data_IF_107618674369
#
_entry.id   IF_107618674369
#
_cell.length_a   1.000
_cell.length_b   1.000
_cell.length_c   1.000
_cell.angle_alpha   90.00
_cell.angle_beta   90.00
_cell.angle_gamma   90.00
#
_symmetry.space_group_name_H-M   'P 1'
#
loop_
_entity.id
_entity.type
_entity.pdbx_description
1 polymer ?
#
# COMPACT_ATOMS: atom_id res chain seq x y z
N UNK A 1 15.20 -16.00 -43.65
CA UNK A 1 15.04 -16.60 -42.80
C UNK A 1 15.91 -16.86 -42.11
N UNK A 2 15.50 -16.58 -40.73
CA UNK A 2 16.23 -16.89 -39.01
C UNK A 2 17.61 -15.32 -38.91
N UNK A 3 17.33 -14.54 -38.00
CA UNK A 3 17.60 -13.62 -37.02
C UNK A 3 17.20 -13.78 -35.49
N UNK A 4 18.49 -14.66 -34.84
CA UNK A 4 18.60 -15.18 -33.72
C UNK A 4 17.95 -13.95 -32.94
N UNK A 5 16.82 -13.68 -31.89
CA UNK A 5 16.42 -12.51 -31.16
C UNK A 5 17.40 -13.07 -29.52
N UNK A 6 18.43 -12.09 -29.25
CA UNK A 6 18.84 -12.46 -28.06
C UNK A 6 18.26 -11.71 -26.59
N UNK A 7 18.20 -13.01 -25.67
CA UNK A 7 17.40 -12.54 -24.42
C UNK A 7 18.50 -12.30 -23.85
N UNK A 8 18.11 -10.73 -23.25
CA UNK A 8 18.79 -10.21 -21.77
C UNK A 8 18.46 -10.67 -20.78
N UNK A 9 18.86 -11.35 -19.18
CA UNK A 9 18.04 -11.77 -18.71
C UNK A 9 17.85 -10.32 -18.10
N UNK A 10 16.89 -9.53 -17.43
CA UNK A 10 16.42 -8.50 -16.27
C UNK A 10 16.65 -8.86 -15.01
N UNK A 11 17.46 -8.09 -14.67
CA UNK A 11 17.99 -8.69 -13.24
C UNK A 11 17.48 -8.11 -12.27
N UNK A 12 17.11 -9.06 -11.29
CA UNK A 12 16.34 -9.51 -9.94
C UNK A 12 17.06 -7.74 -8.92
N UNK A 13 16.14 -7.10 -9.01
CA UNK A 13 16.75 -6.35 -7.72
C UNK A 13 15.97 -6.05 -6.36
N UNK A 14 16.07 -7.15 -6.22
CA UNK A 14 15.15 -7.89 -4.76
C UNK A 14 14.95 -6.61 -3.74
N UNK A 15 13.80 -5.89 -3.56
CA UNK A 15 13.51 -5.10 -3.11
C UNK A 15 13.95 -5.24 -0.75
N UNK A 16 15.81 -5.56 -0.54
CA UNK A 16 15.96 -4.90 0.93
C UNK A 16 15.35 -3.63 1.38
N UNK A 17 14.16 -4.15 2.10
CA UNK A 17 14.17 -2.56 2.83
C UNK A 17 15.72 -2.30 3.74
N UNK A 18 16.84 -1.48 2.80
CA UNK A 18 17.75 -0.94 3.21
C UNK A 18 17.35 -0.16 4.54
N UNK A 19 17.36 0.13 5.63
CA UNK A 19 17.19 1.16 6.66
C UNK A 19 18.58 1.86 6.34
N UNK A 20 18.35 3.27 5.75
CA UNK A 20 19.14 4.29 5.72
C UNK A 20 19.29 5.34 6.87
N UNK A 21 19.55 5.18 7.77
CA UNK A 21 19.41 5.73 8.87
C UNK A 21 20.32 7.28 8.32
N UNK A 22 19.18 8.22 7.56
CA UNK A 22 20.18 9.40 7.36
C UNK A 22 19.85 10.22 8.40
N UNK A 23 21.02 10.70 9.42
CA UNK A 23 20.80 11.13 10.44
C UNK A 23 20.84 12.69 10.16
N UNK A 24 20.05 13.25 10.31
CA UNK A 24 19.54 14.96 10.32
C UNK A 24 19.71 15.72 11.55
N UNK A 25 20.73 16.14 11.42
CA UNK A 25 21.11 17.66 12.44
C UNK A 25 20.16 17.72 13.79
N UNK A 26 20.76 18.12 14.96
CA UNK A 26 20.80 18.23 16.62
C UNK A 26 20.08 19.50 16.20
N UNK A 27 18.93 19.91 16.87
CA UNK A 27 18.36 21.26 17.34
C UNK A 27 17.87 21.10 18.80
N UNK A 28 18.82 22.12 19.38
CA UNK A 28 18.49 21.74 20.50
C UNK A 28 17.41 23.09 20.73
N UNK A 29 15.76 22.84 20.84
CA UNK A 29 14.61 23.49 20.93
C UNK A 29 14.01 23.15 22.45
N UNK A 30 13.13 23.62 23.29
CA UNK A 30 12.74 23.46 24.40
C UNK A 30 11.85 22.77 24.91
N UNK A 31 11.63 22.06 25.74
CA UNK A 31 11.28 20.72 26.36
C UNK A 31 9.72 21.30 26.27
N UNK A 32 8.89 21.18 25.52
CA UNK A 32 7.47 21.57 25.95
C UNK A 32 6.75 20.27 25.80
N UNK A 33 6.23 19.28 26.69
CA UNK A 33 5.71 18.03 26.84
C UNK A 33 4.77 18.40 25.32
N UNK A 34 4.50 17.04 24.81
CA UNK A 34 3.28 16.56 23.70
C UNK A 34 3.39 17.02 22.73
N UNK A 35 4.67 17.15 22.07
CA UNK A 35 5.05 17.16 20.47
C UNK A 35 5.45 15.82 20.02
N UNK A 36 5.56 15.63 18.82
CA UNK A 36 6.00 14.75 18.04
C UNK A 36 7.40 14.12 18.40
N UNK A 37 8.16 13.15 18.72
CA UNK A 37 9.06 12.67 19.27
C UNK A 37 9.66 12.23 17.81
N UNK A 38 11.53 12.62 17.51
CA UNK A 38 11.72 11.76 16.55
C UNK A 38 11.46 10.50 15.72
N UNK A 39 11.73 9.63 16.73
CA UNK A 39 11.14 8.52 17.00
C UNK A 39 9.62 7.89 16.54
N UNK A 40 9.18 8.66 17.01
CA UNK A 40 7.79 8.02 16.53
C UNK A 40 7.21 8.84 15.62
N UNK A 41 7.77 9.86 15.22
CA UNK A 41 7.77 10.48 13.80
C UNK A 41 8.42 9.69 12.45
N UNK A 42 9.38 9.03 12.57
CA UNK A 42 10.15 8.37 11.86
C UNK A 42 9.18 6.87 12.19
N UNK A 43 8.26 6.68 12.75
CA UNK A 43 7.65 5.36 12.53
C UNK A 43 6.60 5.67 12.14
N UNK A 44 5.66 6.74 12.26
CA UNK A 44 4.61 7.62 11.76
C UNK A 44 4.99 7.27 10.61
N UNK A 45 6.16 7.73 9.66
CA UNK A 45 6.43 7.87 8.19
C UNK A 45 6.46 6.64 7.39
N UNK A 46 7.02 5.63 8.02
CA UNK A 46 7.28 4.09 7.26
C UNK A 46 5.84 3.76 7.15
N UNK A 47 5.17 3.64 8.31
CA UNK A 47 3.78 3.36 7.97
C UNK A 47 2.71 3.55 7.63
N UNK A 48 2.83 5.18 7.31
CA UNK A 48 1.92 5.55 6.42
C UNK A 48 2.41 5.64 4.54
N UNK A 49 3.93 5.50 4.99
CA UNK A 49 4.32 5.37 3.56
C UNK A 49 4.15 4.10 2.46
N UNK A 50 4.24 2.86 3.67
CA UNK A 50 3.55 1.27 3.38
C UNK A 50 2.24 1.48 3.08
N UNK A 51 1.17 1.91 3.95
CA UNK A 51 -0.48 2.40 3.76
C UNK A 51 -0.92 3.00 2.38
N UNK A 52 0.08 3.98 1.92
CA UNK A 52 -0.14 5.05 1.09
C UNK A 52 0.33 3.95 -0.40
N UNK A 53 1.50 3.16 -0.33
CA UNK A 53 1.90 2.53 -1.09
C UNK A 53 0.91 1.34 -1.83
N UNK A 54 0.47 1.10 -0.77
CA UNK A 54 -0.34 -0.74 -0.92
C UNK A 54 -2.13 0.20 -1.70
N UNK A 55 -2.43 1.22 -0.97
CA UNK A 55 -3.67 1.65 -1.83
C UNK A 55 -3.23 2.34 -3.46
N UNK A 56 -2.18 2.99 -3.39
CA UNK A 56 -1.86 3.47 -4.90
C UNK A 56 -1.55 1.65 -5.62
N UNK A 57 -1.04 1.13 -5.17
CA UNK A 57 -0.85 -0.07 -6.10
C UNK A 57 -1.80 -0.83 -5.83
N UNK A 58 -3.02 -0.70 -5.14
CA UNK A 58 -4.80 -1.20 -5.54
C UNK A 58 -4.91 -0.62 -6.57
N UNK A 59 -4.87 1.01 -6.94
CA UNK A 59 -5.21 1.72 -8.08
C UNK A 59 -4.79 1.29 -9.16
N UNK A 60 -4.11 1.04 -9.55
CA UNK A 60 -2.96 0.87 -10.41
C UNK A 60 -2.62 -0.73 -10.80
N UNK A 61 -3.50 -1.51 -10.30
CA UNK A 61 -2.98 -3.05 -10.37
C UNK A 61 -4.31 -3.83 -9.58
N UNK A 62 -5.31 -3.77 -9.78
CA UNK A 62 -6.60 -4.29 -9.66
C UNK A 62 -6.27 -4.58 -7.98
N UNK A 63 -5.97 -4.30 -7.45
CA UNK A 63 -6.00 -5.05 -6.06
C UNK A 63 -4.97 -6.29 -5.76
N UNK A 64 -5.38 -7.06 -4.62
CA UNK A 64 -5.41 -8.52 -4.29
C UNK A 64 -5.07 -9.39 -5.46
N UNK A 65 -6.10 -9.23 -6.40
CA UNK A 65 -6.46 -9.73 -7.47
C UNK A 65 -4.84 -10.44 -8.04
N UNK A 66 -4.43 -9.31 -8.79
CA UNK A 66 -3.21 -9.21 -9.67
C UNK A 66 -2.21 -9.70 -8.60
N UNK A 67 -2.33 -9.51 -7.21
CA UNK A 67 -0.55 -9.99 -6.10
C UNK A 67 -0.88 -11.15 -6.77
N UNK A 68 -1.61 -12.31 -6.69
CA UNK A 68 -1.65 -13.69 -7.09
C UNK A 68 -1.40 -14.39 -8.26
N UNK A 69 -1.51 -13.59 -9.21
CA UNK A 69 -1.18 -13.47 -10.51
C UNK A 69 0.36 -13.80 -11.34
N UNK A 70 0.56 -14.83 -11.75
CA UNK A 70 1.61 -15.98 -11.56
C UNK A 70 2.46 -15.04 -12.27
N UNK A 71 2.46 -14.21 -12.69
CA UNK A 71 3.82 -13.39 -13.08
C UNK A 71 4.41 -11.92 -12.53
N UNK A 72 3.50 -12.16 -11.88
CA UNK A 72 3.61 -10.60 -10.22
C UNK A 72 4.53 -11.36 -9.47
N UNK A 73 5.52 -10.42 -9.27
CA UNK A 73 6.51 -11.20 -8.20
C UNK A 73 5.88 -9.93 -7.04
N UNK A 74 4.97 -11.06 -6.05
CA UNK A 74 4.31 -10.76 -4.89
C UNK A 74 5.50 -11.48 -4.14
N UNK A 75 5.87 -10.38 -3.34
CA UNK A 75 6.64 -11.18 -1.87
C UNK A 75 7.04 -11.84 -1.62
N UNK A 76 7.67 -13.17 -2.19
CA UNK A 76 8.25 -14.25 -2.16
C UNK A 76 9.59 -14.76 -3.61
N UNK A 77 10.15 -14.73 -3.10
CA UNK A 77 11.66 -15.39 -3.40
C UNK A 77 11.54 -17.20 -4.13
N UNK A 78 11.89 -17.60 -4.64
CA UNK A 78 11.71 -18.88 -5.22
C UNK A 78 11.68 -20.23 -4.76
N UNK A 79 11.81 -19.61 -3.00
CA UNK A 79 12.02 -20.71 -2.03
C UNK A 79 10.71 -20.82 -1.07
N UNK A 80 9.95 -19.99 -1.05
CA UNK A 80 8.94 -19.93 0.01
C UNK A 80 7.72 -19.99 -0.55
N UNK A 81 7.24 -21.52 -0.80
CA UNK A 81 6.01 -20.93 -1.89
C UNK A 81 4.43 -21.01 -1.09
N UNK A 82 3.60 -19.78 -0.94
CA UNK A 82 2.66 -19.98 0.20
C UNK A 82 1.19 -20.51 -0.59
N UNK A 83 1.79 -20.68 -1.81
CA UNK A 83 0.37 -22.03 -2.71
C UNK A 83 -0.10 -23.03 -1.89
N UNK A 84 0.81 -23.91 -1.32
CA UNK A 84 0.49 -24.95 -0.32
C UNK A 84 -0.75 -25.22 0.64
N UNK A 85 -1.24 -23.88 0.83
CA UNK A 85 -2.17 -23.63 2.18
C UNK A 85 -3.21 -22.86 1.09
N UNK A 86 -2.71 -22.16 0.11
CA UNK A 86 -3.94 -21.36 -0.20
C UNK A 86 -5.12 -21.86 -1.47
N UNK A 87 -5.98 -21.78 -0.60
CA UNK A 87 -7.73 -22.13 -1.21
C UNK A 87 -7.71 -21.72 -2.19
N UNK A 88 -8.73 -21.41 -3.08
CA UNK A 88 -9.04 -20.72 -4.30
C UNK A 88 -10.29 -20.95 -4.51
N UNK A 89 -11.32 -20.26 -4.22
CA UNK A 89 -12.82 -21.03 -4.44
C UNK A 89 -14.12 -19.99 -4.34
N UNK A 90 -14.73 -19.96 -5.73
CA UNK A 90 -15.11 -21.39 -6.15
C UNK A 90 -14.18 -21.43 -7.41
N UNK A 91 -14.69 -22.78 -7.89
CA UNK A 91 -13.76 -23.01 -9.07
C UNK A 91 -14.96 -23.53 -10.12
N UNK A 92 -14.69 -23.84 -11.37
CA UNK A 92 -13.76 -22.71 -11.84
C UNK A 92 -13.99 -20.96 -11.84
N UNK A 93 -13.28 -20.10 -11.70
CA UNK A 93 -13.26 -18.87 -11.33
C UNK A 93 -14.44 -18.31 -12.38
N UNK A 94 -15.36 -17.81 -12.30
CA UNK A 94 -16.14 -16.93 -12.97
C UNK A 94 -15.97 -15.93 -13.27
N UNK A 95 -16.08 -15.23 -14.65
CA UNK A 95 -15.39 -13.96 -15.31
C UNK A 95 -16.27 -13.55 -16.19
N UNK A 96 -17.42 -13.32 -15.86
CA UNK A 96 -18.70 -13.07 -16.91
C UNK A 96 -18.15 -12.21 -18.19
N UNK A 97 -17.76 -10.99 -17.84
CA UNK A 97 -17.43 -9.97 -19.11
C UNK A 97 -15.97 -10.14 -19.45
N UNK A 98 -15.09 -11.22 -18.74
CA UNK A 98 -13.85 -10.79 -19.63
C UNK A 98 -12.91 -9.66 -18.94
N UNK A 99 -12.99 -8.67 -17.71
CA UNK A 99 -12.60 -8.15 -17.50
C UNK A 99 -10.71 -8.64 -17.21
N UNK A 100 -11.08 -9.78 -16.06
CA UNK A 100 -9.92 -9.97 -15.15
C UNK A 100 -10.30 -9.86 -14.35
N UNK A 101 -11.08 -9.50 -13.35
CA UNK A 101 -12.05 -9.68 -12.29
C UNK A 101 -12.49 -10.45 -12.71
N UNK A 102 -12.58 -11.29 -11.26
CA UNK A 102 -13.41 -12.13 -10.76
C UNK A 102 -15.11 -12.16 -10.26
N UNK A 103 -15.88 -12.16 -11.32
CA UNK A 103 -17.72 -11.96 -10.54
C UNK A 103 -17.89 -12.24 -9.15
N UNK A 104 -16.89 -13.48 -7.98
CA UNK A 104 -16.72 -13.93 -7.05
C UNK A 104 -15.66 -14.36 -6.92
N UNK A 105 -14.28 -13.87 -6.10
CA UNK A 105 -13.33 -15.06 -5.77
C UNK A 105 -13.24 -14.82 -3.88
N UNK A 106 -12.69 -15.76 -3.19
CA UNK A 106 -12.26 -15.66 -1.89
C UNK A 106 -10.69 -17.06 -1.63
N UNK A 107 -9.84 -15.78 -1.47
CA UNK A 107 -8.38 -16.59 -1.37
C UNK A 107 -8.23 -16.65 0.31
N UNK A 108 -8.02 -18.06 0.64
CA UNK A 108 -8.10 -18.19 2.32
C UNK A 108 -6.66 -19.29 2.21
N UNK A 109 -6.16 -18.85 3.19
CA UNK A 109 -4.82 -19.69 3.93
C UNK A 109 -5.39 -21.20 4.61
N UNK A 110 -5.48 -22.13 4.41
CA UNK A 110 -6.07 -23.70 5.15
C UNK A 110 -5.01 -24.26 5.57
N UNK A 111 -4.94 -24.73 6.49
CA UNK A 111 -5.24 -24.41 8.13
C UNK A 111 -4.83 -22.88 7.89
N UNK A 112 -5.72 -22.20 8.83
CA UNK A 112 -5.41 -20.87 9.00
C UNK A 112 -4.47 -20.73 11.25
N UNK A 113 -3.42 -20.08 11.00
CA UNK A 113 -2.30 -19.63 10.04
C UNK A 113 -1.98 -20.92 9.72
N UNK A 114 -1.52 -21.03 8.17
CA UNK A 114 -0.43 -22.19 7.10
C UNK A 114 0.68 -21.89 7.57
N UNK A 115 1.42 -22.45 8.16
CA UNK A 115 2.73 -22.60 8.56
C UNK A 115 3.81 -23.17 7.68
N UNK A 116 5.14 -22.34 7.16
CA UNK A 116 5.77 -22.47 6.52
C UNK A 116 7.55 -22.89 7.01
N UNK A 117 7.75 -23.68 7.78
CA UNK A 117 8.61 -24.35 8.64
C UNK A 117 9.98 -24.01 7.77
N UNK A 118 11.18 -23.03 8.04
CA UNK A 118 12.07 -23.06 7.54
C UNK A 118 13.32 -23.64 8.57
N UNK A 119 13.76 -24.33 8.83
CA UNK A 119 14.27 -24.76 10.10
C UNK A 119 14.12 -24.09 11.41
N UNK A 120 14.80 -23.20 11.99
CA UNK A 120 14.78 -22.56 13.46
C UNK A 120 14.24 -21.62 12.98
N UNK A 121 13.16 -20.90 11.61
CA UNK A 121 12.49 -20.02 11.55
C UNK A 121 11.17 -20.54 10.66
N UNK A 122 10.16 -19.70 11.22
CA UNK A 122 8.53 -20.65 10.07
C UNK A 122 8.23 -18.72 9.74
N UNK A 123 7.56 -19.24 8.71
CA UNK A 123 6.28 -18.37 8.49
C UNK A 123 5.29 -18.44 8.03
N UNK A 124 4.76 -17.89 8.90
CA UNK A 124 2.93 -18.00 9.11
C UNK A 124 1.96 -17.31 7.95
N UNK A 125 0.86 -17.63 7.32
CA UNK A 125 -0.21 -16.79 6.63
C UNK A 125 -1.23 -17.04 7.56
N UNK A 126 -2.07 -16.25 7.20
CA UNK A 126 -3.08 -16.25 8.25
C UNK A 126 -4.41 -15.43 7.21
N UNK A 127 -5.78 -15.87 7.17
CA UNK A 127 -6.96 -14.86 6.95
C UNK A 127 -6.75 -15.12 5.74
N UNK A 128 -7.68 -14.12 4.98
CA UNK A 128 -8.54 -14.45 3.53
C UNK A 128 -8.72 -12.86 2.69
N UNK A 129 -9.05 -12.99 2.03
CA UNK A 129 -9.57 -11.90 0.89
C UNK A 129 -10.69 -12.46 0.16
N UNK A 130 -11.81 -11.97 0.33
CA UNK A 130 -12.69 -12.05 -0.74
C UNK A 130 -12.80 -11.07 -1.89
N UNK A 131 -12.91 -11.09 -3.12
CA UNK A 131 -12.76 -10.38 -4.56
C UNK A 131 -14.35 -10.36 -4.93
N UNK A 132 -15.22 -9.63 -5.24
CA UNK A 132 -16.27 -9.50 -6.37
C UNK A 132 -15.59 -8.40 -7.53
N UNK A 133 -16.10 -8.25 -9.00
CA UNK A 133 -16.43 -7.34 -9.23
C UNK A 133 -17.95 -6.85 -9.12
N UNK A 134 -18.61 -5.54 -8.89
CA UNK A 134 -19.79 -5.00 -8.68
C UNK A 134 -20.77 -4.57 -9.94
N UNK A 135 -20.19 -5.24 -11.41
CA UNK A 135 -20.65 -4.82 -12.08
C UNK A 135 -20.68 -6.54 -12.83
N UNK A 136 -20.42 -7.41 -12.99
CA UNK A 136 -20.36 -8.23 -13.71
C UNK A 136 -20.68 -8.61 -15.06
N UNK A 137 -21.63 -8.07 -15.57
CA UNK A 137 -22.19 -7.84 -16.94
C UNK A 137 -21.77 -6.80 -17.41
N UNK A 138 -20.47 -5.82 -17.23
CA UNK A 138 -19.98 -4.76 -18.13
C UNK A 138 -18.38 -4.50 -17.42
N UNK A 139 -18.06 -4.98 -18.45
CA UNK A 139 -16.05 -5.47 -18.38
C UNK A 139 -15.88 -3.87 -17.92
N UNK A 140 -14.77 -3.81 -16.91
CA UNK A 140 -14.23 -2.45 -16.17
C UNK A 140 -13.37 -2.70 -15.42
N UNK A 141 -12.70 -2.00 -14.96
CA UNK A 141 -11.41 -2.04 -13.42
C UNK A 141 -12.15 -2.43 -12.02
N UNK A 142 -13.19 -2.79 -11.88
CA UNK A 142 -14.45 -2.18 -11.06
C UNK A 142 -14.20 -3.38 -9.59
N UNK A 143 -13.62 -3.60 -8.70
CA UNK A 143 -13.40 -4.78 -7.90
C UNK A 143 -13.56 -4.18 -6.25
N UNK A 144 -14.28 -5.37 -5.68
CA UNK A 144 -14.53 -4.71 -4.48
C UNK A 144 -13.74 -6.32 -3.49
N UNK A 145 -13.04 -5.49 -2.78
CA UNK A 145 -12.35 -6.33 -1.76
C UNK A 145 -12.40 -6.09 -0.14
N UNK A 146 -13.12 -7.72 0.23
CA UNK A 146 -13.20 -7.88 1.99
C UNK A 146 -11.50 -8.48 2.51
N UNK A 147 -11.17 -7.62 2.92
CA UNK A 147 -9.84 -8.34 3.74
C UNK A 147 -10.16 -8.46 5.23
N UNK A 148 -10.04 -9.64 5.36
CA UNK A 148 -10.09 -10.68 6.68
C UNK A 148 -8.85 -11.14 7.06
N UNK A 149 -8.52 -10.57 8.23
CA UNK A 149 -7.64 -10.84 8.68
C UNK A 149 -6.03 -11.48 8.31
N UNK A 150 -6.24 -10.70 6.81
CA UNK A 150 -5.05 -11.51 5.68
C UNK A 150 -3.50 -10.81 6.29
N UNK A 151 -2.87 -11.83 6.55
CA UNK A 151 -1.16 -11.22 7.16
C UNK A 151 -0.44 -12.54 6.69
N UNK A 152 0.48 -12.29 7.38
CA UNK A 152 1.91 -12.58 7.17
C UNK A 152 2.70 -12.44 8.24
N UNK A 153 3.50 -13.66 9.21
CA UNK A 153 4.02 -13.05 10.91
C UNK A 153 5.22 -14.32 10.05
N UNK A 154 6.21 -14.14 10.80
CA UNK A 154 7.56 -14.69 10.83
C UNK A 154 8.58 -14.73 12.12
N UNK A 155 8.41 -16.01 12.20
CA UNK A 155 8.90 -16.79 13.74
C UNK A 155 10.16 -16.66 13.49
N UNK A 156 10.91 -15.89 14.16
CA UNK A 156 12.52 -15.91 14.54
C UNK A 156 12.92 -16.97 14.93
N UNK A 157 13.95 -17.27 14.87
CA UNK A 157 14.76 -18.57 15.42
C UNK A 157 14.99 -18.63 17.55
N UNK A 158 14.39 -17.68 18.01
CA UNK A 158 14.41 -17.66 19.16
C UNK A 158 12.99 -17.73 19.49
N UNK A 159 12.12 -18.00 19.02
CA UNK A 159 10.75 -18.15 19.20
C UNK A 159 9.87 -17.01 18.92
N UNK A 160 10.26 -15.61 18.76
CA UNK A 160 9.83 -14.70 18.67
C UNK A 160 9.26 -14.18 17.05
N UNK A 161 7.65 -13.74 16.94
CA UNK A 161 7.00 -13.51 15.44
C UNK A 161 7.04 -11.84 15.55
N UNK A 162 7.40 -11.48 14.44
CA UNK A 162 7.32 -10.12 13.67
C UNK A 162 6.49 -10.52 12.90
N UNK A 163 5.04 -9.79 12.93
CA UNK A 163 3.50 -9.84 11.93
C UNK A 163 3.13 -8.85 11.71
N UNK A 164 2.13 -9.31 10.39
CA UNK A 164 2.02 -7.58 9.65
C UNK A 164 0.29 -7.86 9.13
N UNK A 165 -1.13 -7.89 9.67
CA UNK A 165 -2.34 -8.34 9.58
C UNK A 165 -3.10 -7.08 9.19
N UNK A 166 -3.97 -7.34 8.36
CA UNK A 166 -4.75 -6.13 7.84
C UNK A 166 -6.41 -6.85 7.84
N UNK A 167 -7.46 -5.83 7.95
CA UNK A 167 -8.33 -6.38 7.61
C UNK A 167 -8.95 -4.71 7.39
N UNK A 168 -10.25 -4.95 6.48
CA UNK A 168 -11.34 -3.69 6.10
C UNK A 168 -11.58 -4.09 4.55
N UNK A 169 -12.10 -2.99 4.07
CA UNK A 169 -12.70 -3.22 2.13
C UNK A 169 -11.87 -2.05 1.12
N UNK A 170 -11.89 -2.59 0.40
CA UNK A 170 -11.19 -1.63 -0.50
C UNK A 170 -12.14 -1.53 -1.82
N UNK A 171 -12.38 -0.70 -2.44
CA UNK A 171 -13.60 -0.50 -3.19
C UNK A 171 -12.27 0.33 -4.22
N UNK A 172 -12.55 -0.35 -6.09
CA UNK A 172 -11.80 0.31 -7.28
C UNK A 172 -12.91 0.29 -8.05
N UNK A 173 -13.26 1.59 -8.70
CA UNK A 173 -13.80 1.62 -9.61
C UNK A 173 -13.49 2.74 -11.20
N UNK A 174 -13.36 2.60 -12.05
CA UNK A 174 -13.36 3.21 -13.36
C UNK A 174 -14.79 4.06 -13.86
N UNK A 175 -14.61 4.94 -13.53
CA UNK A 175 -15.45 6.93 -14.36
C UNK A 175 -15.47 6.77 -15.74
N UNK A 176 -15.57 5.91 -16.39
CA UNK A 176 -15.67 6.26 -17.59
C UNK A 176 -16.14 7.55 -18.45
N UNK A 177 -17.04 7.99 -17.47
CA UNK A 177 -17.41 9.19 -17.89
C UNK A 177 -16.98 10.30 -17.87
N UNK A 178 -15.51 10.41 -16.94
CA UNK A 178 -14.47 11.35 -16.74
C UNK A 178 -13.16 11.06 -17.11
N UNK A 179 -12.81 9.57 -17.74
CA UNK A 179 -11.21 9.23 -17.53
C UNK A 179 -10.92 8.85 -16.42
N UNK A 180 -11.29 8.70 -14.82
CA UNK A 180 -11.18 8.28 -14.09
C UNK A 180 -11.14 7.30 -13.01
N UNK A 181 -9.78 6.43 -12.70
CA UNK A 181 -9.79 5.73 -11.73
C UNK A 181 -9.87 6.25 -10.16
N UNK A 182 -10.96 5.29 -9.41
CA UNK A 182 -11.14 5.99 -8.00
C UNK A 182 -10.76 4.68 -6.94
N UNK A 183 -10.32 5.01 -5.80
CA UNK A 183 -10.35 3.70 -5.34
C UNK A 183 -11.20 4.63 -3.72
N UNK A 184 -11.96 3.74 -3.12
CA UNK A 184 -12.34 3.85 -1.36
C UNK A 184 -11.61 2.64 -0.87
N UNK A 185 -11.04 3.35 0.32
CA UNK A 185 -10.39 2.13 1.48
C UNK A 185 -10.98 2.74 2.61
N UNK A 186 -11.33 1.54 3.46
CA UNK A 186 -11.32 1.57 4.87
C UNK A 186 -10.01 0.23 5.04
N UNK A 187 -9.05 0.58 5.31
CA UNK A 187 -7.89 -0.65 6.26
C UNK A 187 -7.25 -0.40 7.17
N UNK A 188 -7.60 -1.40 8.21
CA UNK A 188 -6.75 -1.35 9.54
C UNK A 188 -5.56 -2.68 9.16
N UNK A 189 -4.32 -2.07 9.13
CA UNK A 189 -3.26 -2.29 9.16
C UNK A 189 -2.65 -2.96 11.00
N UNK A 190 -2.47 -3.76 11.54
CA UNK A 190 -1.60 -4.57 12.70
C UNK A 190 -0.55 -4.78 12.43
N UNK A 191 1.08 -4.23 13.11
CA UNK A 191 2.11 -4.61 13.18
C UNK A 191 2.74 -5.08 14.55
N UNK A 192 2.84 -6.76 14.40
CA UNK A 192 3.35 -6.72 15.83
C UNK A 192 4.68 -7.32 15.95
N UNK A 193 5.70 -6.69 16.76
CA UNK A 193 7.07 -6.94 16.82
C UNK A 193 7.24 -7.36 18.42
N UNK A 194 8.23 -8.17 18.46
CA UNK A 194 8.65 -9.30 19.34
C UNK A 194 8.99 -7.98 20.53
N UNK A 195 8.32 -8.33 22.16
CA UNK A 195 8.46 -7.23 23.00
C UNK A 195 8.23 -6.00 22.70
N UNK A 196 7.36 -5.71 21.98
CA UNK A 196 7.22 -4.35 21.63
C UNK A 196 5.49 -4.01 21.64
N UNK A 197 5.13 -3.32 22.22
CA UNK A 197 3.92 -3.11 22.26
C UNK A 197 3.73 -3.19 20.06
N UNK A 198 1.91 -4.04 20.21
CA UNK A 198 1.05 -3.70 18.68
C UNK A 198 1.29 -2.04 18.60
N UNK A 199 0.97 -2.45 17.29
CA UNK A 199 1.84 -0.95 16.52
C UNK A 199 0.25 -1.29 15.73
N UNK A 200 -0.76 -0.16 15.30
CA UNK A 200 -2.16 -0.25 14.07
C UNK A 200 -2.27 0.98 13.39
N UNK A 201 -2.43 1.35 12.07
CA UNK A 201 -2.51 2.15 11.44
C UNK A 201 -3.97 1.90 10.89
N UNK A 202 -4.71 2.68 10.74
CA UNK A 202 -6.21 2.99 9.92
C UNK A 202 -6.14 3.87 8.67
N UNK A 203 -6.33 3.23 7.70
CA UNK A 203 -6.08 4.35 6.43
C UNK A 203 -8.25 4.27 6.01
N UNK A 204 -8.32 5.51 5.76
CA UNK A 204 -9.89 5.50 5.93
C UNK A 204 -10.18 6.90 4.51
N UNK A 205 -10.03 6.49 3.36
CA UNK A 205 -9.55 7.33 2.38
C UNK A 205 -10.11 7.14 0.87
N UNK A 206 -9.76 8.24 0.26
CA UNK A 206 -10.07 8.15 -1.32
C UNK A 206 -9.03 8.40 -2.17
N UNK A 207 -8.85 7.95 -3.11
CA UNK A 207 -7.99 8.47 -4.14
C UNK A 207 -8.57 8.11 -5.65
N UNK A 208 -8.14 9.66 -6.47
CA UNK A 208 -8.30 9.20 -7.43
C UNK A 208 -7.59 10.25 -8.64
N UNK A 209 -7.51 8.91 -9.66
CA UNK A 209 -6.62 9.29 -10.67
C UNK A 209 -7.26 9.82 -12.05
N UNK A 210 -6.96 10.71 -12.54
CA UNK A 210 -6.99 11.40 -13.67
C UNK A 210 -6.42 11.91 -15.16
N UNK A 211 -6.56 10.50 -15.45
CA UNK A 211 -5.80 10.24 -16.92
C UNK A 211 -6.13 11.45 -18.20
N UNK A 212 -4.50 11.77 -18.47
CA UNK A 212 -4.22 12.98 -19.77
C UNK A 212 -4.96 12.39 -20.79
N UNK A 213 -5.62 10.83 -20.92
CA UNK A 213 -5.94 10.21 -21.96
C UNK A 213 -6.68 9.23 -21.42
N UNK A 214 -8.11 8.76 -22.67
CA UNK A 214 -8.59 7.66 -21.91
C UNK A 214 -7.54 6.20 -21.75
N UNK A 215 -8.67 6.10 -20.64
CA UNK A 215 -8.08 4.83 -19.73
C UNK A 215 -8.56 3.92 -20.60
N UNK A 216 -7.76 2.72 -20.80
CA UNK A 216 -8.24 1.69 -21.56
C UNK A 216 -8.05 0.78 -20.69
N UNK A 217 -8.69 -0.62 -20.38
CA UNK A 217 -8.50 -1.77 -19.92
C UNK A 217 -7.75 -2.47 -20.59
N UNK A 218 -6.72 -3.36 -20.13
CA UNK A 218 -5.36 -4.21 -20.36
C UNK A 218 -4.72 -2.98 -21.01
N UNK A 219 -4.41 -1.69 -21.08
CA UNK A 219 -3.73 -0.72 -21.51
C UNK A 219 -2.77 -0.38 -20.67
N UNK A 220 -1.30 0.07 -20.13
CA UNK A 220 -0.91 0.86 -19.30
C UNK A 220 -1.40 1.97 -18.70
N UNK A 221 -1.39 2.52 -17.84
CA UNK A 221 -2.29 3.84 -17.68
C UNK A 221 -1.64 5.32 -18.45
N UNK A 222 -2.35 6.03 -18.94
CA UNK A 222 -1.35 6.97 -19.53
C UNK A 222 -1.06 8.00 -18.14
N UNK A 223 -0.26 9.05 -18.74
CA UNK A 223 0.18 9.77 -17.74
C UNK A 223 -1.11 10.81 -17.46
N UNK A 224 -0.77 11.38 -16.31
CA UNK A 224 -2.15 11.82 -15.64
C UNK A 224 -1.63 12.67 -14.04
N UNK A 225 -2.84 12.79 -13.10
CA UNK A 225 -2.90 13.17 -12.23
C UNK A 225 -3.24 12.16 -10.96
N UNK A 226 -2.50 11.57 -9.50
CA UNK A 226 -3.65 11.10 -8.58
C UNK A 226 -3.71 12.02 -7.37
N UNK A 227 -4.70 12.02 -6.83
CA UNK A 227 -5.16 12.88 -5.22
C UNK A 227 -5.66 12.10 -4.40
N UNK A 228 -5.02 11.83 -3.56
CA UNK A 228 -5.78 11.34 -2.10
C UNK A 228 -6.13 12.48 -1.14
N UNK A 229 -7.29 11.92 -0.14
CA UNK A 229 -8.02 12.77 0.62
C UNK A 229 -8.57 11.81 1.52
N UNK A 230 -8.69 12.24 2.91
CA UNK A 230 -9.45 11.02 3.67
C UNK A 230 -8.53 11.12 5.12
N UNK A 231 -8.55 10.54 5.94
CA UNK A 231 -7.76 10.55 7.42
C UNK A 231 -6.95 8.87 7.21
N UNK A 232 -5.75 9.13 8.28
CA UNK A 232 -4.84 8.12 8.72
C UNK A 232 -5.15 8.60 9.94
N UNK A 233 -5.49 7.22 11.00
CA UNK A 233 -5.06 7.44 12.32
C UNK A 233 -4.09 5.95 12.47
N UNK A 234 -2.90 6.56 13.35
CA UNK A 234 -1.84 5.80 13.94
C UNK A 234 -2.09 5.37 15.40
N UNK A 235 -2.09 4.37 15.58
CA UNK A 235 -2.00 3.87 17.37
C UNK A 235 -0.59 3.25 17.77
N UNK A 236 0.07 3.67 18.44
CA UNK A 236 0.80 3.28 19.53
C UNK A 236 0.81 3.13 21.13
N UNK A 237 0.81 2.08 21.57
CA UNK A 237 0.39 1.79 23.23
C UNK A 237 -0.96 2.42 23.51
N UNK A 238 -0.22 3.75 24.23
CA UNK A 238 -1.47 4.94 24.74
C UNK A 238 -1.68 5.77 23.60
N UNK A 239 -1.01 5.83 22.38
CA UNK A 239 -1.15 7.40 21.89
C UNK A 239 -2.11 6.82 20.89
N UNK A 240 -2.95 7.48 20.43
CA UNK A 240 -3.56 7.58 19.28
C UNK A 240 -2.96 8.93 18.34
N UNK A 241 -3.01 9.16 16.93
CA UNK A 241 -2.21 10.32 16.54
C UNK A 241 -3.55 10.10 15.11
N UNK A 242 -4.48 10.71 15.37
CA UNK A 242 -5.25 11.03 13.66
C UNK A 242 -5.06 12.12 13.17
N UNK A 243 -4.78 11.96 11.95
CA UNK A 243 -4.23 12.77 10.42
C UNK A 243 -5.01 12.91 9.73
N UNK A 244 -5.59 13.91 9.15
CA UNK A 244 -5.86 14.36 7.83
C UNK A 244 -5.08 14.66 6.91
N UNK A 245 -5.47 13.79 5.92
CA UNK A 245 -4.77 13.45 5.00
C UNK A 245 -5.15 14.16 3.23
N UNK A 246 -4.54 15.11 2.85
CA UNK A 246 -4.88 15.82 1.76
C UNK A 246 -3.26 16.08 0.45
N UNK A 247 -4.11 16.10 -0.26
CA UNK A 247 -3.32 16.24 -1.77
C UNK A 247 -3.16 17.68 -1.89
N UNK A 248 -2.38 18.41 -1.57
CA UNK A 248 -2.38 19.64 -2.28
C UNK A 248 -1.70 20.10 -3.12
N UNK A 249 -1.09 19.50 -3.95
CA UNK A 249 -0.65 20.00 -5.26
C UNK A 249 -1.29 18.20 -6.21
N UNK A 250 -1.73 17.93 -6.69
CA UNK A 250 -1.86 16.82 -7.10
C UNK A 250 -0.49 15.97 -8.03
N UNK A 251 -0.21 14.72 -7.23
CA UNK A 251 0.72 13.98 -7.58
C UNK A 251 1.01 13.43 -9.52
N UNK A 252 1.67 14.53 -10.37
CA UNK A 252 1.74 14.42 -11.54
C UNK A 252 2.50 12.79 -11.87
N UNK A 253 1.97 12.02 -12.38
CA UNK A 253 2.22 10.44 -12.88
C UNK A 253 2.53 10.99 -14.35
N UNK A 254 3.91 10.01 -14.46
CA UNK A 254 4.43 10.02 -16.00
C UNK A 254 4.54 9.04 -16.13
N UNK A 255 3.91 8.56 -17.24
CA UNK A 255 3.95 6.73 -18.12
C UNK A 255 4.76 6.35 -18.84
N UNK A 256 5.65 7.61 -19.07
CA UNK A 256 6.95 7.41 -20.04
C UNK A 256 8.17 7.03 -19.04
N UNK A 257 8.08 7.19 -17.90
CA UNK A 257 9.15 6.96 -16.91
C UNK A 257 8.94 5.42 -16.29
N UNK A 258 9.18 4.49 -17.41
CA UNK A 258 9.32 3.39 -17.56
C UNK A 258 10.25 2.49 -16.51
N UNK A 259 11.73 3.29 -16.49
CA UNK A 259 12.72 2.68 -15.59
C UNK A 259 12.30 2.82 -14.11
N UNK A 260 11.38 3.55 -13.64
CA UNK A 260 10.52 3.39 -12.18
C UNK A 260 9.45 2.47 -12.08
N UNK A 261 9.55 1.86 -11.11
CA UNK A 261 8.18 0.93 -10.46
C UNK A 261 7.13 1.93 -10.53
N UNK A 262 5.72 1.82 -10.64
CA UNK A 262 4.82 2.76 -11.14
C UNK A 262 4.49 3.64 -9.99
N UNK A 263 4.70 3.31 -8.66
CA UNK A 263 4.68 4.24 -7.41
C UNK A 263 5.70 5.15 -7.36
N UNK A 264 6.75 5.18 -7.82
CA UNK A 264 7.96 6.11 -8.38
C UNK A 264 7.62 6.71 -9.80
N UNK A 265 6.75 6.63 -10.31
CA UNK A 265 6.47 7.19 -11.26
C UNK A 265 5.82 9.34 -11.35
N UNK A 266 6.18 9.14 -10.74
CA UNK A 266 5.48 10.93 -9.80
C UNK A 266 6.36 11.76 -10.37
N UNK A 267 6.64 12.54 -11.22
CA UNK A 267 7.43 13.69 -11.30
C UNK A 267 7.48 15.01 -10.48
N UNK A 268 6.32 15.36 -9.88
CA UNK A 268 6.01 16.37 -9.05
C UNK A 268 5.17 15.92 -8.14
N UNK A 269 4.73 16.99 -7.18
CA UNK A 269 3.28 16.76 -6.34
C UNK A 269 3.32 16.88 -4.94
N UNK A 270 2.64 17.05 -3.97
CA UNK A 270 2.44 17.18 -2.56
C UNK A 270 1.33 16.40 -1.83
N UNK A 271 1.67 15.93 -0.61
CA UNK A 271 0.55 15.42 0.28
C UNK A 271 0.89 15.76 1.22
N UNK A 272 -0.23 16.55 1.96
CA UNK A 272 0.13 16.93 3.28
C UNK A 272 -0.59 15.37 4.36
N UNK A 273 -0.14 15.59 5.69
CA UNK A 273 -0.80 15.11 6.91
C UNK A 273 -1.09 15.81 7.94
N UNK A 274 -1.77 16.22 8.11
CA UNK A 274 -2.19 17.27 9.35
C UNK A 274 -2.73 16.43 10.63
N UNK A 275 -1.93 16.44 11.48
CA UNK A 275 -2.35 15.83 12.73
C UNK A 275 -3.17 16.91 13.77
N UNK A 276 -4.20 16.62 13.96
CA UNK A 276 -5.87 17.57 14.70
C UNK A 276 -5.70 16.65 16.16
N UNK A 277 -5.18 17.86 16.81
CA UNK A 277 -5.71 17.56 18.13
C UNK A 277 -6.74 18.68 18.80
N UNK A 278 -7.81 18.01 19.10
CA UNK A 278 -9.31 19.18 19.87
C UNK A 278 -9.49 19.78 18.60
N UNK A 279 -9.34 19.12 17.44
CA UNK A 279 -9.84 20.22 16.51
C UNK A 279 -8.87 21.39 15.72
N UNK A 280 -7.79 21.65 16.74
CA UNK A 280 -6.95 22.04 15.92
C UNK A 280 -5.62 21.43 15.34
N UNK A 281 -5.12 21.98 13.86
CA UNK A 281 -3.59 21.53 13.34
C UNK A 281 -2.58 21.87 14.60
N UNK A 282 -2.04 20.84 14.75
CA UNK A 282 -0.37 20.63 15.29
C UNK A 282 0.83 20.15 15.09
N UNK A 283 0.68 19.43 13.66
CA UNK A 283 1.28 18.99 13.32
C UNK A 283 0.96 18.80 11.78
N UNK A 284 2.10 19.18 10.24
CA UNK A 284 1.87 19.16 9.40
C UNK A 284 3.18 18.14 8.68
N UNK A 285 3.08 16.89 7.95
CA UNK A 285 3.83 16.25 7.48
C UNK A 285 4.02 16.54 5.48
N UNK A 286 4.51 17.03 5.41
CA UNK A 286 4.93 17.13 3.64
C UNK A 286 5.41 16.12 2.97
N UNK A 287 4.79 15.83 1.62
CA UNK A 287 5.50 15.06 1.26
C UNK A 287 5.66 15.10 -0.15
N UNK A 288 6.65 15.41 -0.41
CA UNK A 288 6.98 16.08 -1.60
C UNK A 288 7.34 15.16 -2.97
N UNK A 289 7.21 15.07 -3.66
CA UNK A 289 7.84 13.90 -5.34
C UNK A 289 7.98 15.07 -5.57
N UNK A 290 9.44 15.08 -6.80
CA UNK A 290 10.37 16.16 -6.90
C UNK A 290 10.96 15.47 -8.38
N UNK A 291 11.03 14.45 -8.79
CA UNK A 291 11.44 13.82 -10.00
C UNK A 291 10.73 11.97 -9.63
N UNK A 292 10.81 11.84 -11.55
CA UNK A 292 10.44 10.24 -11.67
C UNK A 292 11.85 9.89 -10.99
N UNK A 293 11.41 8.10 -10.25
CA UNK A 293 11.71 7.60 -9.89
C UNK A 293 12.89 7.50 -8.80
N UNK A 294 12.74 8.68 -7.77
CA UNK A 294 12.96 9.69 -6.60
C UNK A 294 11.93 8.96 -5.50
N UNK A 295 12.74 8.84 -4.63
CA UNK A 295 12.12 8.86 -3.09
C UNK A 295 11.55 10.29 -2.65
N UNK A 296 10.32 10.67 -2.46
CA UNK A 296 9.56 11.80 -1.72
C UNK A 296 10.18 12.08 -0.66
N UNK A 297 10.46 13.58 -0.72
CA UNK A 297 10.88 14.42 0.16
C UNK A 297 9.68 14.64 1.37
N UNK A 298 10.64 14.91 2.85
CA UNK A 298 9.81 14.83 4.04
C UNK A 298 10.51 15.88 4.46
N UNK A 299 9.29 16.93 5.00
CA UNK A 299 9.45 17.68 5.77
C UNK A 299 7.99 17.99 6.67
N UNK A 300 8.76 18.40 8.11
CA UNK A 300 7.96 18.55 9.19
C UNK A 300 7.55 20.04 9.92
N UNK A 301 6.52 20.32 9.07
CA UNK A 301 6.04 21.61 10.17
C UNK A 301 5.22 21.61 12.12
N UNK A 302 5.93 21.91 12.98
CA UNK A 302 4.90 22.23 13.97
C UNK A 302 4.71 23.36 13.84
N UNK A 303 3.03 23.17 14.44
CA UNK A 303 2.04 24.89 14.71
C UNK A 303 2.41 24.41 16.28
N UNK A 304 2.89 26.07 16.47
CA UNK A 304 2.94 26.32 17.87
C UNK A 304 1.45 26.88 18.07
N UNK A 305 0.51 26.47 19.71
CA UNK A 305 0.21 26.80 19.72
C UNK A 305 -0.08 28.17 20.38
N UNK A 306 -0.96 28.76 19.47
CA UNK A 306 -0.31 30.39 19.94
C UNK A 306 -2.16 30.31 20.77
N UNK A 307 -1.85 30.46 21.91
CA UNK A 307 -2.38 30.32 23.58
C UNK A 307 -1.80 31.89 24.11
#
# INVERSE_FOLDING_TARGET
MNVRAWCRPGGLVAAAALVVLAGCSDSSGPAGGDVLTDAELAEIEVTFGDDADLSMGALFHGGMVNAFHPVTPMFMGPHRNPLTCLVIGPLPVEDTDQDGVPDFLTLQFVPDPCVVNLGRTAIEFSGSVTVSDPVPDQAGYDIDEVIYRFGVAHTLPNGRAKAMVRNGTRGVWHDTGHDQLQAQEMITTRHTTPGRAFKEAVADWQLTFDGNAAIVLDQPLPSGTLAIEGSWTFRNHNHERAFDVMTMTPLAYDATCTDARPLLRFTEGEIHKTLVRNGTPVVVIKVTWTGCGQEPTREVTRLTDTT
#
